data_IF_720740368593
#
_entry.id   IF_720740368593
#
_cell.length_a   1.000
_cell.length_b   1.000
_cell.length_c   1.000
_cell.angle_alpha   90.00
_cell.angle_beta   90.00
_cell.angle_gamma   90.00
#
_symmetry.space_group_name_H-M   'P 1'
#
loop_
_entity.id
_entity.type
_entity.pdbx_description
1 polymer ?
#
# COMPACT_ATOMS: atom_id res chain seq x y z
N UNK A 1 2.66 6.95 19.71
CA UNK A 1 1.66 6.70 19.37
C UNK A 1 0.53 7.75 20.37
N UNK A 2 -0.50 8.30 20.22
CA UNK A 2 -1.54 9.32 20.96
C UNK A 2 -2.32 8.31 22.32
N UNK A 3 -2.00 8.35 23.67
CA UNK A 3 -1.83 7.42 24.95
C UNK A 3 -3.46 6.71 24.73
N UNK A 4 -4.44 7.74 24.21
CA UNK A 4 -5.77 7.08 24.50
C UNK A 4 -5.87 5.83 22.97
N UNK A 5 -4.60 6.19 22.49
CA UNK A 5 -5.13 4.94 21.04
C UNK A 5 -4.68 3.33 21.82
N UNK A 6 -3.07 3.96 22.46
CA UNK A 6 -3.17 2.63 23.50
C UNK A 6 -3.29 1.91 24.15
N UNK A 7 -4.50 2.91 25.08
CA UNK A 7 -5.60 2.49 26.01
C UNK A 7 -6.74 1.62 25.78
N UNK A 8 -7.11 2.00 24.08
CA UNK A 8 -7.74 1.41 23.63
C UNK A 8 -7.08 -0.12 22.87
N UNK A 9 -6.32 -0.01 22.54
CA UNK A 9 -5.48 -1.27 22.00
C UNK A 9 -5.64 -1.93 23.29
N UNK A 10 -5.42 -1.96 24.24
CA UNK A 10 -5.02 -2.62 25.39
C UNK A 10 -6.38 -3.01 26.18
N UNK A 11 -7.11 -1.66 25.81
CA UNK A 11 -8.46 -2.45 26.23
C UNK A 11 -9.34 -3.70 25.49
N UNK A 12 -9.27 -3.72 23.88
CA UNK A 12 -9.95 -4.05 22.71
C UNK A 12 -9.12 -5.18 22.39
N UNK A 13 -7.77 -5.17 22.44
CA UNK A 13 -7.03 -6.36 21.49
C UNK A 13 -6.09 -7.53 22.26
N UNK A 14 -5.72 -6.49 23.91
CA UNK A 14 -4.80 -7.77 24.50
C UNK A 14 -5.58 -8.66 25.44
N UNK A 15 -7.21 -8.83 26.09
CA UNK A 15 -7.98 -9.99 25.59
C UNK A 15 -7.93 -11.01 25.20
N UNK A 16 -7.88 -10.17 23.97
CA UNK A 16 -7.57 -11.39 22.47
C UNK A 16 -6.55 -11.60 22.19
N UNK A 17 -5.24 -11.50 23.10
CA UNK A 17 -3.96 -12.21 22.67
C UNK A 17 -2.86 -11.90 21.70
N UNK A 18 -3.66 -10.40 21.56
CA UNK A 18 -2.88 -9.58 20.67
C UNK A 18 -1.54 -8.87 21.70
N UNK A 19 -0.21 -8.12 21.49
CA UNK A 19 0.73 -7.76 22.24
C UNK A 19 0.50 -6.49 21.37
N UNK A 20 0.38 -5.65 22.49
CA UNK A 20 0.14 -4.28 21.86
C UNK A 20 2.10 -3.39 22.37
N UNK A 21 2.37 -2.15 21.56
CA UNK A 21 3.40 -1.55 21.38
C UNK A 21 3.32 0.02 21.51
N UNK A 22 4.26 0.64 22.38
CA UNK A 22 3.74 1.81 22.22
C UNK A 22 4.88 2.71 21.36
N UNK A 23 5.69 2.04 20.60
CA UNK A 23 6.63 2.14 19.37
C UNK A 23 6.77 1.09 18.28
N UNK A 24 7.20 1.94 17.56
CA UNK A 24 7.26 0.75 16.31
C UNK A 24 8.96 -0.10 16.84
N UNK A 25 10.09 0.72 16.94
CA UNK A 25 10.82 -0.03 17.33
C UNK A 25 11.42 -1.00 18.75
N UNK A 26 9.85 -1.23 19.48
CA UNK A 26 9.71 -2.06 20.32
C UNK A 26 9.12 -3.28 19.56
N UNK A 27 8.23 -3.08 18.97
CA UNK A 27 7.49 -3.87 18.20
C UNK A 27 8.28 -4.51 16.74
N UNK A 28 8.93 -4.52 16.76
CA UNK A 28 10.26 -4.91 15.10
C UNK A 28 10.89 -5.64 15.88
N UNK A 29 11.10 -5.53 17.44
CA UNK A 29 11.85 -6.57 17.81
C UNK A 29 11.44 -7.68 18.75
N UNK A 30 9.76 -7.91 18.41
CA UNK A 30 9.28 -8.71 19.31
C UNK A 30 9.54 -10.78 18.47
N UNK A 31 9.92 -11.07 19.60
CA UNK A 31 10.30 -12.87 18.99
C UNK A 31 9.33 -13.03 18.14
N UNK A 32 10.00 -13.91 16.85
CA UNK A 32 8.99 -14.63 16.11
C UNK A 32 7.62 -13.92 15.16
N UNK A 33 7.60 -12.59 15.11
CA UNK A 33 8.12 -11.87 14.04
C UNK A 33 8.28 -12.01 12.52
N UNK A 34 7.17 -12.48 11.74
CA UNK A 34 7.33 -13.14 10.50
C UNK A 34 7.45 -11.82 9.63
N UNK A 35 5.88 -11.14 9.54
CA UNK A 35 5.73 -10.45 8.27
C UNK A 35 4.87 -8.73 9.32
N UNK A 36 5.28 -7.85 8.88
CA UNK A 36 4.53 -6.80 9.38
C UNK A 36 3.70 -6.29 7.70
N UNK A 37 2.38 -5.81 8.31
CA UNK A 37 1.30 -4.78 7.84
C UNK A 37 1.52 -3.07 8.00
N UNK A 38 2.11 -2.72 7.26
CA UNK A 38 2.44 -0.83 7.36
C UNK A 38 0.80 -0.31 6.84
N UNK A 39 0.12 0.13 7.98
CA UNK A 39 -0.54 1.04 7.72
C UNK A 39 -0.66 2.42 8.43
N UNK A 40 0.60 2.90 8.43
CA UNK A 40 0.56 3.89 9.10
C UNK A 40 0.49 5.59 8.41
N UNK A 41 0.86 6.44 8.82
CA UNK A 41 0.81 7.79 7.70
C UNK A 41 1.74 7.47 6.79
N UNK A 42 1.48 8.22 5.64
CA UNK A 42 2.33 7.91 4.23
C UNK A 42 4.26 8.27 4.48
N UNK A 43 4.52 9.25 5.25
CA UNK A 43 5.98 9.42 5.67
C UNK A 43 6.50 8.82 6.34
N UNK A 44 5.68 7.23 6.95
CA UNK A 44 6.49 6.63 7.79
C UNK A 44 6.53 4.87 7.02
N UNK A 45 5.89 5.47 5.98
CA UNK A 45 6.06 3.52 5.11
C UNK A 45 7.16 3.16 4.42
N UNK A 46 8.14 4.32 4.04
CA UNK A 46 9.57 3.97 3.54
C UNK A 46 10.21 3.47 4.76
N UNK A 47 10.59 3.97 5.68
CA UNK A 47 11.21 3.89 6.92
C UNK A 47 10.70 2.29 7.69
N UNK A 48 9.78 2.45 7.90
CA UNK A 48 9.36 1.10 8.33
C UNK A 48 9.08 -0.10 7.54
N UNK A 49 9.20 0.50 6.18
CA UNK A 49 9.11 -0.61 5.19
C UNK A 49 10.64 -1.09 5.25
N UNK A 50 11.67 -0.01 5.27
CA UNK A 50 12.84 -0.67 4.93
C UNK A 50 13.43 -1.45 6.39
N UNK A 51 13.04 -1.08 7.74
CA UNK A 51 13.50 -1.39 8.61
C UNK A 51 13.20 -3.14 8.81
N UNK A 52 11.88 -3.31 8.69
CA UNK A 52 11.50 -4.13 8.22
C UNK A 52 11.94 -5.68 7.43
N UNK A 53 12.47 -4.89 6.33
CA UNK A 53 13.41 -5.81 5.16
C UNK A 53 14.16 -6.19 5.35
N UNK A 54 14.94 -5.11 5.93
CA UNK A 54 16.57 -5.41 6.76
C UNK A 54 16.36 -6.30 7.93
N UNK A 55 15.69 -6.65 8.34
CA UNK A 55 15.58 -7.67 9.09
C UNK A 55 15.00 -9.59 8.71
N UNK A 56 14.43 -9.25 7.40
CA UNK A 56 14.03 -10.38 6.69
C UNK A 56 12.54 -10.40 7.24
N UNK A 57 11.58 -9.35 7.80
CA UNK A 57 10.68 -9.44 7.59
C UNK A 57 9.87 -9.67 6.66
N UNK A 58 9.06 -10.26 5.97
CA UNK A 58 7.71 -9.69 4.98
C UNK A 58 6.83 -8.60 4.90
N UNK A 59 6.76 -7.76 4.47
CA UNK A 59 6.29 -6.85 4.39
C UNK A 59 4.77 -6.15 3.34
N UNK A 60 3.84 -6.24 3.69
CA UNK A 60 2.95 -5.52 3.42
C UNK A 60 2.68 -4.08 3.61
N UNK A 61 2.41 -3.24 2.34
CA UNK A 61 2.67 -1.85 2.79
C UNK A 61 1.23 -1.03 2.27
N UNK A 62 0.81 -0.18 3.13
CA UNK A 62 -0.37 0.71 2.38
C UNK A 62 0.11 1.63 1.37
N UNK A 63 -0.62 1.97 0.42
CA UNK A 63 -0.34 3.04 -0.41
C UNK A 63 -0.10 4.05 -0.18
N UNK A 64 0.96 5.49 -1.03
CA UNK A 64 1.98 4.96 -1.64
C UNK A 64 3.08 3.97 -0.68
N UNK A 65 3.88 3.35 -1.23
CA UNK A 65 5.05 2.92 -0.32
C UNK A 65 5.79 3.59 0.34
N UNK A 66 5.95 4.77 -0.88
CA UNK A 66 7.41 6.01 -0.45
C UNK A 66 6.46 7.33 -1.16
N UNK A 67 7.71 8.45 -0.74
CA UNK A 67 6.98 9.63 -1.47
C UNK A 67 8.00 10.49 -2.35
N UNK A 68 9.09 9.57 -2.59
CA UNK A 68 9.96 9.72 -3.85
C UNK A 68 10.21 8.28 -4.44
N UNK A 69 11.05 8.41 -5.85
CA UNK A 69 11.31 7.23 -6.84
C UNK A 69 12.22 6.51 -6.26
N UNK A 70 13.45 7.71 -5.75
CA UNK A 70 14.57 7.11 -5.29
C UNK A 70 14.04 5.97 -3.89
N UNK A 71 13.70 6.71 -3.40
CA UNK A 71 12.85 5.82 -1.73
C UNK A 71 12.31 4.68 -2.41
N UNK A 72 11.84 4.71 -3.67
CA UNK A 72 10.74 3.32 -3.98
C UNK A 72 12.08 2.24 -4.11
N UNK A 73 13.06 2.65 -5.47
CA UNK A 73 13.97 1.95 -6.15
C UNK A 73 14.92 1.58 -4.84
N UNK A 74 15.52 2.33 -3.47
CA UNK A 74 16.49 1.96 -2.61
C UNK A 74 15.39 0.92 -2.38
N UNK A 75 13.91 0.60 -1.39
CA UNK A 75 13.38 -0.50 -1.29
C UNK A 75 13.36 -1.41 -2.36
N UNK A 76 13.12 -1.20 -3.37
CA UNK A 76 13.53 -2.79 -4.32
C UNK A 76 14.59 -3.49 -4.53
N UNK A 77 16.11 -2.28 -4.41
CA UNK A 77 17.38 -2.79 -4.47
C UNK A 77 17.10 -4.25 -3.46
N UNK A 78 16.42 -3.65 -1.97
CA UNK A 78 17.01 -4.23 -0.89
C UNK A 78 15.89 -5.50 -0.99
N UNK A 79 15.03 -5.48 -1.61
CA UNK A 79 13.81 -6.65 -1.88
C UNK A 79 14.26 -7.91 -2.58
N UNK A 80 15.64 -7.30 -3.77
CA UNK A 80 16.00 -8.08 -4.53
C UNK A 80 17.20 -8.64 -4.18
N UNK A 81 18.09 -8.21 -2.93
CA UNK A 81 18.85 -8.58 -2.11
C UNK A 81 18.70 -10.18 -0.84
N UNK A 82 16.89 -10.18 -1.21
CA UNK A 82 16.23 -11.19 -0.10
C UNK A 82 15.64 -11.97 -0.67
N UNK A 83 15.85 -13.39 -1.41
CA UNK A 83 14.86 -13.66 -2.26
C UNK A 83 13.92 -14.77 -1.42
N UNK A 84 14.24 -14.38 -0.18
CA UNK A 84 13.19 -15.42 0.88
C UNK A 84 12.12 -14.39 1.32
N UNK A 85 12.40 -13.41 1.23
CA UNK A 85 11.47 -12.16 1.83
C UNK A 85 10.54 -11.48 0.79
N UNK A 86 9.29 -11.16 1.10
CA UNK A 86 8.35 -11.59 0.29
C UNK A 86 7.62 -9.73 0.64
N UNK A 87 7.74 -8.68 -0.48
CA UNK A 87 7.23 -7.00 -0.07
C UNK A 87 6.03 -7.08 -1.24
N UNK A 88 4.84 -6.38 -0.48
CA UNK A 88 3.97 -6.13 -1.48
C UNK A 88 3.67 -4.33 -1.01
N UNK A 89 2.81 -3.87 -1.77
CA UNK A 89 2.11 -2.77 -2.01
C UNK A 89 0.30 -3.17 -2.14
N UNK A 90 -0.08 -2.46 -0.99
CA UNK A 90 -1.71 -2.35 -0.94
C UNK A 90 -2.37 -2.17 -2.17
N UNK A 91 -2.33 -2.43 -3.82
CA UNK A 91 -3.13 -2.32 -4.63
C UNK A 91 -4.25 -3.23 -4.62
N UNK A 92 -5.34 -2.70 -4.02
CA UNK A 92 -6.23 -3.62 -3.50
C UNK A 92 -7.25 -4.07 -4.44
N UNK A 93 -7.72 -3.37 -5.53
CA UNK A 93 -8.35 -3.27 -6.94
C UNK A 93 -7.52 -4.56 -7.65
N UNK A 94 -6.01 -5.02 -7.76
CA UNK A 94 -6.23 -5.89 -8.06
C UNK A 94 -6.48 -7.45 -8.02
N UNK A 95 -7.14 -7.30 -6.43
CA UNK A 95 -7.72 -8.08 -5.87
C UNK A 95 -9.53 -8.33 -6.11
N UNK A 96 -9.79 -7.41 -6.95
CA UNK A 96 -11.09 -7.24 -7.23
C UNK A 96 -11.69 -8.06 -8.50
N UNK A 97 -12.44 -9.30 -7.75
CA UNK A 97 -13.07 -9.80 -9.32
C UNK A 97 -12.83 -9.25 -10.54
N UNK A 98 -13.99 -8.41 -10.81
CA UNK A 98 -14.47 -7.52 -11.90
C UNK A 98 -13.21 -7.06 -12.74
N UNK A 99 -12.19 -6.97 -11.94
CA UNK A 99 -10.78 -5.82 -12.60
C UNK A 99 -9.89 -7.42 -12.94
N UNK A 100 -9.56 -8.55 -12.36
CA UNK A 100 -9.18 -10.09 -12.64
C UNK A 100 -9.84 -10.40 -14.26
N UNK A 101 -11.24 -10.35 -13.93
CA UNK A 101 -12.14 -10.90 -15.03
C UNK A 101 -11.41 -9.81 -16.15
N UNK A 102 -11.58 -8.80 -16.59
CA UNK A 102 -11.43 -7.63 -17.44
C UNK A 102 -9.84 -7.63 -17.61
N UNK A 103 -8.77 -7.91 -17.17
CA UNK A 103 -7.56 -8.10 -17.28
C UNK A 103 -7.46 -9.69 -18.50
N UNK A 104 -7.82 -10.56 -17.36
CA UNK A 104 -7.95 -12.02 -18.50
C UNK A 104 -8.63 -12.07 -19.73
N UNK A 105 -9.55 -11.42 -19.91
CA UNK A 105 -10.32 -11.10 -21.25
C UNK A 105 -9.45 -10.39 -22.15
N UNK A 106 -9.10 -9.27 -21.51
CA UNK A 106 -8.07 -8.50 -22.18
C UNK A 106 -6.75 -8.95 -23.26
N UNK A 107 -6.13 -9.99 -21.93
CA UNK A 107 -4.86 -10.82 -22.55
C UNK A 107 -5.28 -11.94 -23.48
N UNK A 108 -6.66 -12.49 -23.32
CA UNK A 108 -6.89 -13.71 -24.30
C UNK A 108 -7.21 -13.12 -25.45
N UNK A 109 -7.78 -11.99 -25.63
CA UNK A 109 -7.36 -10.95 -26.98
C UNK A 109 -8.76 -10.66 -27.41
N UNK A 110 -9.53 -10.75 -26.62
CA UNK A 110 -11.29 -10.61 -26.61
C UNK A 110 -11.58 -9.03 -27.09
N UNK A 111 -10.82 -8.17 -26.90
CA UNK A 111 -10.97 -6.65 -27.59
C UNK A 111 -10.07 -6.15 -28.70
N UNK A 112 -8.89 -7.46 -28.66
CA UNK A 112 -7.88 -6.89 -29.81
C UNK A 112 -6.98 -6.37 -28.45
N UNK A 113 -5.66 -5.02 -29.04
CA UNK A 113 -4.71 -4.68 -28.47
C UNK A 113 -5.56 -3.61 -28.03
N UNK A 114 -6.03 -3.56 -27.08
CA UNK A 114 -5.92 -1.67 -26.11
C UNK A 114 -5.08 -1.08 -26.28
N UNK A 115 -6.16 0.25 -26.83
CA UNK A 115 -5.45 1.67 -27.72
C UNK A 115 -5.40 2.87 -26.25
N UNK A 116 -6.99 2.42 -25.79
CA UNK A 116 -7.20 3.71 -24.93
C UNK A 116 -8.15 3.15 -23.64
N UNK A 117 -7.51 4.14 -22.31
CA UNK A 117 -8.39 3.37 -21.25
C UNK A 117 -8.40 4.82 -20.85
N UNK A 118 -9.77 4.67 -20.16
CA UNK A 118 -10.89 5.81 -19.68
C UNK A 118 -11.19 5.23 -18.06
N UNK A 119 -10.13 6.06 -17.28
CA UNK A 119 -11.30 5.65 -15.41
C UNK A 119 -11.15 7.16 -15.55
N UNK A 120 -12.34 6.99 -14.41
CA UNK A 120 -12.96 8.29 -13.84
C UNK A 120 -13.70 7.98 -12.47
N UNK A 121 -13.12 8.69 -11.34
CA UNK A 121 -12.98 8.05 -10.09
C UNK A 121 -14.57 9.73 -9.81
N UNK A 122 -15.17 9.71 -8.91
CA UNK A 122 -16.10 10.67 -8.12
C UNK A 122 -16.14 9.82 -6.33
N UNK A 123 -15.42 10.86 -5.93
CA UNK A 123 -15.48 10.36 -4.50
C UNK A 123 -16.97 11.19 -3.83
N UNK A 124 -17.71 10.91 -2.91
CA UNK A 124 -18.74 11.51 -2.33
C UNK A 124 -18.36 12.64 -1.58
N UNK A 125 -18.83 13.85 -2.16
CA UNK A 125 -18.59 15.33 -1.69
C UNK A 125 -18.95 14.82 0.31
N UNK A 126 -17.69 15.01 0.92
CA UNK A 126 -17.55 14.69 2.98
C UNK A 126 -17.02 16.58 2.94
N UNK A 127 -17.91 17.01 3.51
CA UNK A 127 -17.45 18.56 4.00
C UNK A 127 -16.84 18.78 5.58
N UNK A 128 -16.63 17.37 6.06
CA UNK A 128 -16.11 17.38 7.64
C UNK A 128 -14.94 17.93 7.44
N UNK A 129 -14.33 18.61 8.99
CA UNK A 129 -13.49 19.37 9.15
C UNK A 129 -12.11 18.18 9.09
N UNK A 130 -12.59 17.12 9.58
CA UNK A 130 -11.00 15.67 9.17
C UNK A 130 -11.08 15.42 7.45
N UNK A 131 -12.10 15.68 6.76
CA UNK A 131 -11.69 15.72 5.15
C UNK A 131 -11.07 17.22 4.46
N UNK A 132 -11.24 18.41 5.13
CA UNK A 132 -10.73 19.39 4.87
C UNK A 132 -9.31 19.41 5.18
N UNK A 133 -9.10 18.75 6.11
CA UNK A 133 -7.83 19.11 7.04
C UNK A 133 -7.07 17.76 6.29
N UNK A 134 -7.35 16.40 5.64
CA UNK A 134 -6.91 15.45 5.03
C UNK A 134 -6.90 15.90 3.17
N UNK A 135 -7.30 16.78 2.81
CA UNK A 135 -7.18 17.09 1.28
C UNK A 135 -6.58 18.51 1.51
N UNK A 136 -6.36 19.14 2.21
CA UNK A 136 -4.94 20.10 2.26
C UNK A 136 -3.55 19.62 2.70
N UNK A 137 -3.64 18.24 3.57
CA UNK A 137 -2.62 17.94 3.44
C UNK A 137 -1.82 17.38 2.20
N UNK A 138 -3.03 16.08 2.06
CA UNK A 138 -2.67 15.44 0.80
C UNK A 138 -2.30 16.29 -0.98
N UNK A 139 -2.35 17.49 -0.95
CA UNK A 139 -2.49 18.58 -1.77
C UNK A 139 -0.73 18.73 -1.26
N UNK A 140 -0.32 18.77 -0.84
CA UNK A 140 0.98 18.75 -0.28
C UNK A 140 2.33 17.29 -0.55
N UNK A 141 1.24 16.80 -0.59
CA UNK A 141 2.05 14.98 -0.71
C UNK A 141 1.75 14.96 -2.48
N UNK A 142 1.27 15.57 -3.20
CA UNK A 142 1.33 14.76 -4.70
C UNK A 142 -0.59 14.99 -5.11
N UNK A 143 -1.27 15.07 -4.05
CA UNK A 143 -2.56 15.16 -3.46
C UNK A 143 -3.59 14.15 -4.12
N UNK A 144 -4.83 14.70 -5.11
CA UNK A 144 -5.74 13.21 -4.96
C UNK A 144 -4.93 11.65 -5.98
N UNK A 145 -4.01 12.83 -7.00
CA UNK A 145 -3.45 11.73 -8.10
C UNK A 145 -2.58 10.43 -7.44
N UNK A 146 -2.00 11.15 -6.33
CA UNK A 146 -0.74 10.17 -5.61
C UNK A 146 -1.49 9.18 -4.35
N UNK A 147 -2.31 9.96 -4.27
CA UNK A 147 -3.54 9.24 -2.74
C UNK A 147 -4.72 8.22 -3.43
N UNK A 148 -5.38 8.91 -4.43
CA UNK A 148 -6.38 7.79 -4.95
C UNK A 148 -6.73 7.46 -6.38
N UNK A 149 -5.73 7.99 -7.18
CA UNK A 149 -5.56 7.61 -8.91
C UNK A 149 -4.70 6.97 -8.80
N UNK A 150 -3.54 6.76 -7.95
CA UNK A 150 -2.68 5.35 -7.92
C UNK A 150 -3.08 4.65 -8.21
N UNK A 151 -4.01 4.04 -7.57
CA UNK A 151 -5.13 2.92 -8.15
C UNK A 151 -5.78 2.51 -9.55
N UNK A 152 -5.70 3.74 -10.23
CA UNK A 152 -6.15 3.87 -11.48
C UNK A 152 -5.26 3.64 -12.34
N UNK A 153 -3.75 4.50 -12.31
CA UNK A 153 -2.89 4.33 -12.88
C UNK A 153 -2.17 2.57 -12.85
N UNK A 154 -1.99 1.86 -11.46
CA UNK A 154 -2.16 0.89 -11.80
C UNK A 154 -2.70 -0.82 -12.26
N UNK A 155 -3.89 -0.44 -12.43
CA UNK A 155 -5.00 -0.84 -13.45
C UNK A 155 -4.59 -0.30 -14.92
N UNK A 156 -4.49 0.63 -15.02
CA UNK A 156 -4.16 1.19 -16.24
C UNK A 156 -2.83 0.22 -17.31
N UNK A 157 -2.09 0.19 -16.20
CA UNK A 157 -0.91 -0.07 -16.97
C UNK A 157 -1.18 -1.70 -17.08
N UNK A 158 -2.19 -2.71 -16.09
CA UNK A 158 -2.34 -4.08 -16.03
C UNK A 158 -2.99 -3.91 -17.30
N UNK A 159 -3.99 -3.12 -17.97
CA UNK A 159 -5.02 -3.39 -18.75
C UNK A 159 -4.30 -2.65 -20.37
N UNK A 160 -3.56 -2.46 -20.22
CA UNK A 160 -2.38 -2.12 -21.72
C UNK A 160 -1.21 -2.59 -21.91
N UNK A 161 -1.06 -3.75 -20.59
CA UNK A 161 -0.29 -5.24 -20.87
C UNK A 161 1.09 -4.47 -21.14
N UNK A 162 1.46 -3.59 -20.40
CA UNK A 162 2.86 -2.97 -20.14
C UNK A 162 3.90 -3.46 -19.97
N UNK A 163 4.50 -4.61 -20.50
CA UNK A 163 4.85 -5.89 -20.08
C UNK A 163 4.03 -6.77 -19.06
N UNK A 164 4.84 -8.10 -18.89
CA UNK A 164 4.41 -8.87 -17.58
C UNK A 164 5.27 -7.70 -16.37
N UNK A 165 5.77 -6.73 -16.36
CA UNK A 165 5.98 -5.83 -15.25
C UNK A 165 4.85 -5.72 -13.81
N UNK A 166 3.63 -6.07 -13.94
CA UNK A 166 2.62 -5.69 -13.04
C UNK A 166 1.81 -6.78 -13.20
N UNK A 167 2.20 -8.08 -12.05
CA UNK A 167 1.84 -8.88 -11.93
C UNK A 167 0.12 -9.26 -11.14
N UNK A 168 -0.90 -9.07 -11.72
CA UNK A 168 -2.11 -9.70 -11.30
C UNK A 168 -1.92 -10.72 -10.50
N UNK A 169 -2.82 -10.99 -9.36
CA UNK A 169 -2.19 -12.65 -8.98
C UNK A 169 -3.33 -13.53 -8.92
#
# INVERSE_FOLDING_TARGET
MPKADLEWADTCLVPHGVATFPTFKEMIQFPGLNAMVVTSITELHYQQTKASLERGIHMFCEKPISQTVEQLQDLVSIVRSLPKTQAMVSFTRRFDENYQEAVQKIRQGAIGSPVVVWSQGCEKLDDSPFMHSYVANAARKGGFFVDSVIHDIDLTLSFLDVGDKIAMP
#
